data_IF_788828058173
#
_entry.id   IF_788828058173
#
_cell.length_a   1.000
_cell.length_b   1.000
_cell.length_c   1.000
_cell.angle_alpha   90.00
_cell.angle_beta   90.00
_cell.angle_gamma   90.00
#
_symmetry.space_group_name_H-M   'P 1'
#
loop_
_entity.id
_entity.type
_entity.pdbx_description
1 polymer ?
#
# COMPACT_ATOMS: atom_id res chain seq x y z
N UNK A 1 38.13 60.18 44.35
CA UNK A 1 37.36 59.59 43.63
C UNK A 1 37.73 58.77 42.54
N UNK A 2 37.04 57.51 42.23
CA UNK A 2 35.85 56.93 42.75
C UNK A 2 35.71 55.85 42.09
N UNK A 3 35.48 54.51 41.80
CA UNK A 3 34.37 53.25 41.66
C UNK A 3 34.78 52.84 40.09
N UNK A 4 35.28 51.54 40.10
CA UNK A 4 34.64 50.26 40.44
C UNK A 4 33.62 49.81 39.27
N UNK A 5 33.10 48.42 38.97
CA UNK A 5 32.18 47.81 38.27
C UNK A 5 32.13 47.80 37.18
N UNK A 6 32.38 46.87 36.03
CA UNK A 6 32.63 45.32 36.50
C UNK A 6 30.96 44.78 35.71
N UNK A 7 30.93 43.74 35.31
CA UNK A 7 30.34 42.28 34.93
C UNK A 7 28.88 42.90 33.81
N UNK A 8 29.39 41.93 32.94
CA UNK A 8 28.28 41.54 32.04
C UNK A 8 28.85 40.65 30.65
N UNK A 9 30.03 39.33 30.79
CA UNK A 9 30.02 38.52 30.23
C UNK A 9 30.37 37.69 31.11
N UNK A 10 29.20 36.51 31.25
CA UNK A 10 29.56 35.17 31.95
C UNK A 10 28.80 34.59 31.66
N UNK A 11 27.52 34.60 30.72
CA UNK A 11 25.93 34.26 30.61
C UNK A 11 26.61 32.67 29.60
N UNK A 12 26.75 32.66 29.05
CA UNK A 12 27.24 31.76 27.59
C UNK A 12 28.40 30.39 27.76
N UNK A 13 29.24 30.53 28.59
CA UNK A 13 30.13 29.36 28.88
C UNK A 13 29.10 28.25 29.51
N UNK A 14 28.76 28.00 30.90
CA UNK A 14 27.67 27.45 31.11
C UNK A 14 26.65 26.90 30.53
N UNK A 15 25.79 27.23 29.24
CA UNK A 15 24.68 26.40 28.98
C UNK A 15 24.55 25.76 27.93
N UNK A 16 25.75 25.89 27.46
CA UNK A 16 26.22 24.85 26.05
C UNK A 16 26.18 23.45 27.33
N UNK A 17 27.59 23.02 28.20
CA UNK A 17 27.75 22.22 28.95
C UNK A 17 26.11 21.16 29.01
N UNK A 18 25.31 21.95 29.86
CA UNK A 18 23.81 21.51 30.16
C UNK A 18 23.19 21.10 29.16
N UNK A 19 23.34 21.72 28.06
CA UNK A 19 22.69 21.37 26.54
C UNK A 19 22.95 19.95 26.18
N UNK A 20 24.61 19.49 26.08
CA UNK A 20 25.44 18.52 25.53
C UNK A 20 25.02 17.17 26.31
N UNK A 21 24.88 18.04 27.91
CA UNK A 21 24.67 16.59 29.07
C UNK A 21 23.13 16.13 28.73
N UNK A 22 22.45 16.87 28.65
CA UNK A 22 20.95 16.64 28.31
C UNK A 22 20.98 15.97 26.82
N UNK A 23 21.25 15.87 26.05
CA UNK A 23 21.44 15.58 24.82
C UNK A 23 22.32 13.97 24.76
N UNK A 24 22.94 13.99 25.19
CA UNK A 24 23.69 12.66 25.74
C UNK A 24 22.65 11.89 26.79
N UNK A 25 21.76 12.27 27.65
CA UNK A 25 20.98 11.47 28.69
C UNK A 25 19.68 11.00 27.75
N UNK A 26 19.53 11.71 26.40
CA UNK A 26 18.26 11.76 25.33
C UNK A 26 19.26 10.32 24.36
N UNK A 27 19.84 11.04 23.76
CA UNK A 27 20.61 9.57 22.81
C UNK A 27 20.75 8.17 23.86
N UNK A 28 21.34 8.34 25.43
CA UNK A 28 21.19 6.90 25.66
C UNK A 28 20.02 6.44 26.01
N UNK A 29 19.13 6.95 26.28
CA UNK A 29 17.69 6.62 26.27
C UNK A 29 16.88 6.18 24.89
N UNK A 30 17.11 7.22 23.78
CA UNK A 30 16.85 6.26 22.73
C UNK A 30 17.92 5.02 22.41
N UNK A 31 18.98 4.93 22.66
CA UNK A 31 19.84 3.50 22.38
C UNK A 31 19.33 2.26 23.38
N UNK A 32 18.20 2.79 24.47
CA UNK A 32 17.90 1.65 25.48
C UNK A 32 16.30 1.65 25.06
N UNK A 33 15.73 2.47 24.65
CA UNK A 33 14.25 1.78 23.78
C UNK A 33 14.62 1.56 22.57
N UNK A 34 15.07 1.66 21.87
CA UNK A 34 15.19 0.71 19.89
C UNK A 34 15.23 -0.25 20.05
N UNK A 35 15.91 -1.51 20.88
CA UNK A 35 15.67 -2.52 21.07
C UNK A 35 14.75 -3.14 21.51
N UNK A 36 14.05 -2.34 22.51
CA UNK A 36 12.48 -2.37 22.84
C UNK A 36 11.32 -2.19 21.50
N UNK A 37 11.31 -1.47 21.27
CA UNK A 37 10.85 -1.24 19.97
C UNK A 37 11.06 -2.62 18.91
N UNK A 38 12.33 -2.89 18.58
CA UNK A 38 12.38 -3.40 17.22
C UNK A 38 11.74 -5.19 17.82
N UNK A 39 11.73 -5.24 18.87
CA UNK A 39 11.38 -6.45 19.92
C UNK A 39 9.52 -6.39 19.26
N UNK A 40 9.01 -5.19 18.97
CA UNK A 40 7.61 -5.55 18.90
C UNK A 40 7.12 -6.29 17.82
N UNK A 41 6.40 -7.33 17.63
CA UNK A 41 6.09 -7.76 17.15
C UNK A 41 4.26 -7.44 16.67
N UNK A 42 3.40 -7.44 17.64
CA UNK A 42 2.35 -7.01 17.50
C UNK A 42 1.59 -5.20 16.73
N UNK A 43 0.89 -5.45 15.66
CA UNK A 43 0.63 -4.01 15.15
C UNK A 43 0.39 -3.11 15.85
N UNK A 44 -0.57 -3.75 16.80
CA UNK A 44 -1.45 -2.99 17.38
C UNK A 44 -0.97 -2.39 18.48
N UNK A 45 -0.01 -2.79 19.31
CA UNK A 45 1.08 -2.15 20.38
C UNK A 45 1.84 -1.44 19.52
N UNK A 46 2.15 -1.11 18.33
CA UNK A 46 3.37 -0.19 17.45
C UNK A 46 2.18 0.99 17.22
N UNK A 47 0.88 0.74 16.99
CA UNK A 47 0.00 1.79 16.63
C UNK A 47 -0.41 2.45 17.79
N UNK A 48 -0.29 2.21 18.55
CA UNK A 48 -0.75 2.77 20.71
C UNK A 48 0.27 3.62 20.88
N UNK A 49 1.83 2.27 20.57
CA UNK A 49 3.42 3.29 21.15
C UNK A 49 3.54 4.49 19.67
N UNK A 50 2.81 4.55 18.61
CA UNK A 50 3.08 5.87 17.82
C UNK A 50 1.96 6.46 18.32
N UNK A 51 0.88 6.26 18.21
CA UNK A 51 -0.48 7.25 19.03
C UNK A 51 0.12 7.89 20.00
N UNK A 52 0.71 6.93 21.03
CA UNK A 52 1.30 8.27 22.17
C UNK A 52 2.36 9.03 21.93
N UNK A 53 3.52 8.55 21.39
CA UNK A 53 4.64 9.10 20.95
C UNK A 53 4.07 10.58 19.82
N UNK A 54 3.33 10.23 19.35
CA UNK A 54 3.02 11.38 18.23
C UNK A 54 2.02 12.59 18.82
N UNK A 55 1.22 11.85 20.52
CA UNK A 55 0.71 13.19 20.75
C UNK A 55 1.54 14.11 21.91
N UNK A 56 2.04 13.06 22.35
CA UNK A 56 3.62 13.90 23.52
C UNK A 56 4.61 14.16 22.29
N UNK A 57 4.86 14.56 21.38
CA UNK A 57 5.91 15.14 20.59
C UNK A 57 5.44 16.24 20.18
N UNK A 58 4.08 16.25 19.70
CA UNK A 58 3.23 16.99 19.36
C UNK A 58 2.94 18.24 21.07
N UNK A 59 2.80 17.70 22.03
CA UNK A 59 2.64 18.22 23.38
C UNK A 59 3.93 19.11 23.48
N UNK A 60 4.95 18.55 23.55
CA UNK A 60 6.26 19.01 23.53
C UNK A 60 6.67 20.05 22.70
N UNK A 61 6.09 19.89 21.15
CA UNK A 61 6.49 21.19 20.39
C UNK A 61 5.59 22.16 20.38
N UNK A 62 5.03 22.26 21.62
CA UNK A 62 3.90 23.16 21.67
C UNK A 62 4.56 24.25 22.66
N UNK A 63 4.92 23.08 23.85
CA UNK A 63 5.60 23.82 25.28
C UNK A 63 7.22 24.30 24.86
N UNK A 64 7.67 23.61 24.03
CA UNK A 64 9.04 24.22 23.72
C UNK A 64 8.42 25.59 22.76
N UNK A 65 7.99 25.65 22.11
CA UNK A 65 7.56 27.05 21.64
C UNK A 65 7.12 28.11 22.57
N UNK A 66 6.46 27.74 23.73
CA UNK A 66 5.51 28.71 24.59
C UNK A 66 6.76 29.22 25.82
N UNK A 67 7.93 28.14 25.93
CA UNK A 67 9.27 28.64 26.91
C UNK A 67 10.17 29.20 26.35
N UNK A 68 10.90 30.19 27.23
CA UNK A 68 11.99 30.71 26.80
C UNK A 68 13.01 30.15 28.08
N UNK A 69 14.10 30.00 27.25
CA UNK A 69 16.00 29.37 28.41
C UNK A 69 16.38 28.67 28.65
N UNK A 70 16.55 27.87 29.70
CA UNK A 70 17.17 26.53 29.87
C UNK A 70 16.40 25.68 29.78
N UNK A 71 14.85 25.81 29.88
CA UNK A 71 13.92 24.86 30.04
C UNK A 71 13.25 25.01 28.64
N UNK A 72 13.86 25.55 27.42
CA UNK A 72 13.22 25.29 26.30
C UNK A 72 14.34 24.78 25.79
N UNK A 73 15.77 24.55 26.01
CA UNK A 73 16.50 24.09 25.60
C UNK A 73 16.49 22.30 25.89
N UNK A 74 15.92 21.89 27.01
CA UNK A 74 15.94 20.48 27.49
C UNK A 74 14.59 20.48 26.90
N UNK A 75 13.58 20.94 26.84
CA UNK A 75 12.46 20.37 25.86
C UNK A 75 12.68 20.38 23.93
N UNK A 76 13.19 20.86 23.72
CA UNK A 76 14.07 20.46 22.47
C UNK A 76 14.93 19.53 22.18
N UNK A 77 15.78 18.52 23.36
CA UNK A 77 16.00 17.96 23.25
C UNK A 77 15.20 16.66 23.46
N UNK A 78 13.95 16.58 24.38
CA UNK A 78 13.19 16.14 24.29
C UNK A 78 12.60 15.52 23.14
N UNK A 79 11.78 16.70 22.78
CA UNK A 79 11.40 16.66 21.03
C UNK A 79 11.98 16.08 20.37
N UNK A 80 13.51 16.12 19.85
CA UNK A 80 14.37 15.72 19.27
C UNK A 80 13.87 14.06 19.24
N UNK A 81 14.24 13.70 21.03
CA UNK A 81 14.38 12.38 21.10
C UNK A 81 12.85 11.68 20.59
N UNK A 82 11.66 12.17 21.40
CA UNK A 82 10.45 11.64 20.99
C UNK A 82 10.34 11.32 19.16
N UNK A 83 10.63 12.38 18.58
CA UNK A 83 10.49 12.49 16.94
C UNK A 83 11.39 11.20 16.38
N UNK A 84 12.41 10.98 16.97
CA UNK A 84 13.08 10.03 16.47
C UNK A 84 12.59 8.71 17.20
N UNK A 85 11.76 8.53 18.46
CA UNK A 85 11.72 7.09 18.84
C UNK A 85 10.25 6.76 17.75
N UNK A 86 9.72 8.00 17.66
CA UNK A 86 8.57 7.88 16.53
C UNK A 86 8.70 7.35 15.40
N UNK A 87 10.03 7.95 14.63
CA UNK A 87 10.16 7.42 13.31
C UNK A 87 10.89 5.68 13.64
N UNK A 88 11.37 5.41 14.52
CA UNK A 88 11.78 4.46 14.63
C UNK A 88 10.46 3.13 15.03
N UNK A 89 9.49 3.91 15.76
CA UNK A 89 8.47 3.11 15.48
C UNK A 89 7.25 2.90 14.20
N UNK A 90 7.13 3.78 14.07
CA UNK A 90 6.96 4.00 12.51
C UNK A 90 7.20 2.98 10.95
N UNK A 91 8.40 3.93 11.00
CA UNK A 91 8.95 1.99 10.61
C UNK A 91 9.43 1.11 10.50
N UNK A 92 9.52 0.79 11.94
CA UNK A 92 8.77 -0.84 12.51
C UNK A 92 7.45 -1.38 12.02
N UNK A 93 7.00 -0.47 12.57
CA UNK A 93 5.11 -1.03 12.16
C UNK A 93 4.91 -0.75 10.34
N UNK A 94 5.63 -0.04 9.52
CA UNK A 94 5.64 -0.18 7.97
C UNK A 94 5.97 -1.53 7.76
N UNK A 95 7.43 -1.97 8.38
CA UNK A 95 7.66 -3.63 7.79
C UNK A 95 6.89 -4.46 8.72
N UNK A 96 6.64 -4.37 9.55
CA UNK A 96 5.30 -5.45 10.22
C UNK A 96 3.65 -5.47 9.74
N UNK A 97 3.80 -4.83 9.22
CA UNK A 97 2.08 -4.01 8.38
C UNK A 97 2.31 -5.02 6.74
N UNK A 98 3.81 -4.67 6.05
CA UNK A 98 3.73 -5.15 4.98
C UNK A 98 4.32 -6.41 5.32
N UNK A 99 4.89 -7.48 6.36
CA UNK A 99 4.97 -8.47 6.11
C UNK A 99 3.42 -9.49 6.52
N UNK A 100 3.10 -8.55 7.21
CA UNK A 100 1.08 -9.34 7.34
C UNK A 100 0.49 -9.37 5.88
N UNK A 101 0.87 -8.37 5.06
CA UNK A 101 0.62 -8.11 3.71
C UNK A 101 0.54 -9.08 2.98
N UNK A 102 2.34 -9.67 3.06
CA UNK A 102 3.08 -10.92 2.01
C UNK A 102 2.77 -12.57 2.83
N UNK A 103 2.53 -12.35 4.21
CA UNK A 103 2.24 -13.74 5.00
C UNK A 103 0.90 -14.35 4.87
N UNK A 104 -0.06 -13.20 5.08
CA UNK A 104 -1.54 -13.31 5.52
C UNK A 104 -2.55 -13.07 3.99
N UNK A 105 -1.74 -12.15 3.32
CA UNK A 105 -2.66 -11.91 2.08
C UNK A 105 -1.90 -12.58 0.76
N UNK A 106 -0.98 -12.12 -0.01
CA UNK A 106 -0.46 -12.93 -0.82
C UNK A 106 -0.18 -14.39 -0.19
N UNK A 107 0.08 -14.80 0.49
CA UNK A 107 0.20 -16.56 0.43
C UNK A 107 -1.00 -16.95 1.29
N UNK A 108 -1.82 -16.48 1.34
CA UNK A 108 -3.42 -17.02 1.41
C UNK A 108 -3.68 -18.40 1.38
N UNK A 109 -3.39 -19.34 2.01
CA UNK A 109 -3.57 -21.11 0.97
C UNK A 109 -4.93 -21.34 1.41
N UNK A 110 -6.30 -20.96 2.14
CA UNK A 110 -7.33 -21.11 2.14
C UNK A 110 -8.36 -20.79 1.67
N UNK A 111 -8.01 -20.42 0.19
CA UNK A 111 -8.83 -19.55 -0.70
C UNK A 111 -10.04 -20.29 -0.87
N UNK A 112 -10.53 -21.24 -1.09
CA UNK A 112 -11.50 -22.05 -1.70
C UNK A 112 -13.00 -22.51 -0.44
N UNK A 113 -12.74 -22.58 0.66
CA UNK A 113 -13.68 -22.87 1.44
C UNK A 113 -13.99 -21.45 2.38
N UNK A 114 -12.96 -20.34 2.25
CA UNK A 114 -13.54 -19.08 2.38
C UNK A 114 -14.69 -18.45 1.45
N UNK A 115 -13.91 -18.27 0.57
CA UNK A 115 -14.97 -18.22 -0.53
C UNK A 115 -16.20 -18.61 -1.06
N UNK A 116 -15.88 -19.87 -0.54
CA UNK A 116 -17.49 -20.58 -0.43
C UNK A 116 -18.25 -19.95 0.68
N UNK A 117 -17.58 -20.05 1.78
CA UNK A 117 -18.84 -19.40 3.23
C UNK A 117 -19.13 -18.12 2.53
N UNK A 118 -18.34 -17.08 2.24
CA UNK A 118 -18.46 -15.63 1.50
C UNK A 118 -20.04 -15.79 0.52
N UNK A 119 -19.79 -16.79 -0.27
CA UNK A 119 -20.88 -16.99 -1.48
C UNK A 119 -22.11 -17.53 -0.74
N UNK A 120 -22.49 -18.43 0.24
CA UNK A 120 -23.40 -19.26 0.81
C UNK A 120 -24.34 -17.69 1.63
N UNK A 121 -23.62 -16.64 2.06
CA UNK A 121 -23.84 -15.93 2.83
C UNK A 121 -24.88 -14.47 1.85
N UNK A 122 -24.24 -14.33 0.53
CA UNK A 122 -24.31 -13.63 -0.60
C UNK A 122 -25.42 -14.47 -1.19
N UNK A 123 -25.53 -15.40 -1.54
CA UNK A 123 -26.81 -15.95 -2.17
C UNK A 123 -28.12 -16.74 -1.30
N UNK A 124 -27.83 -16.69 0.07
CA UNK A 124 -29.24 -16.64 1.28
C UNK A 124 -29.18 -17.90 1.22
N UNK A 125 -28.32 -18.90 1.00
CA UNK A 125 -29.16 -20.67 1.30
C UNK A 125 -28.66 -21.04 2.56
N UNK A 126 -29.20 -20.53 3.15
CA UNK A 126 -30.10 -20.86 4.27
C UNK A 126 -30.01 -22.65 4.39
N UNK A 127 -30.10 -23.30 3.71
CA UNK A 127 -30.51 -24.74 3.36
C UNK A 127 -28.93 -25.26 3.23
N UNK A 128 -28.23 -25.29 4.23
CA UNK A 128 -26.94 -26.42 4.15
C UNK A 128 -26.35 -26.54 5.55
N UNK A 129 -26.38 -27.26 6.75
CA UNK A 129 -26.00 -28.38 7.30
C UNK A 129 -25.20 -27.81 8.16
N UNK A 130 -25.28 -27.80 10.09
CA UNK A 130 -24.20 -27.52 10.84
C UNK A 130 -23.13 -28.68 10.68
N UNK A 131 -22.26 -28.57 10.47
CA UNK A 131 -20.72 -28.95 10.37
C UNK A 131 -20.05 -28.35 11.16
N UNK A 132 -19.57 -29.15 12.54
CA UNK A 132 -18.79 -28.27 13.77
C UNK A 132 -17.70 -27.89 12.73
N UNK A 133 -17.22 -26.76 12.63
CA UNK A 133 -15.71 -26.15 12.15
C UNK A 133 -16.12 -24.97 11.05
N UNK A 134 -17.03 -24.17 10.94
CA UNK A 134 -18.14 -23.53 9.98
C UNK A 134 -17.51 -21.90 10.97
N UNK A 135 -16.39 -21.34 10.54
CA UNK A 135 -16.24 -19.90 11.04
C UNK A 135 -17.90 -19.29 11.17
N UNK A 136 -17.85 -18.27 12.38
CA UNK A 136 -18.99 -17.80 11.94
C UNK A 136 -19.24 -16.62 10.58
N UNK A 137 -20.46 -16.62 10.34
CA UNK A 137 -20.61 -16.01 8.97
C UNK A 137 -19.78 -14.83 8.99
N UNK A 138 -19.26 -14.26 8.01
CA UNK A 138 -18.66 -13.68 7.60
C UNK A 138 -18.62 -13.18 6.29
N UNK A 139 -19.60 -12.06 6.37
CA UNK A 139 -19.76 -11.40 4.97
C UNK A 139 -18.62 -11.08 3.93
N UNK A 140 -17.37 -11.07 4.51
CA UNK A 140 -16.62 -10.73 3.87
C UNK A 140 -15.25 -11.48 3.55
N UNK A 141 -14.75 -11.96 2.66
CA UNK A 141 -13.61 -12.07 2.03
C UNK A 141 -12.28 -12.61 3.42
N UNK A 142 -11.71 -13.28 4.12
CA UNK A 142 -10.71 -12.65 4.61
C UNK A 142 -9.85 -12.00 4.70
N UNK A 143 -9.32 -12.25 3.51
CA UNK A 143 -8.01 -10.89 2.82
C UNK A 143 -9.08 -9.70 2.39
N UNK A 144 -9.72 -9.13 2.23
CA UNK A 144 -10.36 -8.45 2.51
C UNK A 144 -10.50 -7.94 3.54
N UNK A 145 -11.02 -8.58 5.08
CA UNK A 145 -11.65 -7.80 6.03
C UNK A 145 -10.11 -7.58 6.92
N UNK A 146 -9.22 -8.28 6.43
CA UNK A 146 -7.67 -7.98 7.37
C UNK A 146 -7.09 -6.57 6.28
N UNK A 147 -7.15 -6.73 4.71
CA UNK A 147 -6.72 -5.44 4.18
C UNK A 147 -7.43 -4.40 4.54
N UNK A 148 -8.87 -3.93 4.84
CA UNK A 148 -9.38 -3.15 5.31
C UNK A 148 -8.98 -2.98 6.94
N UNK A 149 -8.66 -3.88 7.76
CA UNK A 149 -8.25 -3.71 9.28
C UNK A 149 -7.23 -2.56 8.98
N UNK A 150 -5.95 -3.40 8.02
CA UNK A 150 -4.17 -3.04 7.98
C UNK A 150 -4.11 -1.05 7.27
N UNK A 151 -5.35 -1.37 6.58
CA UNK A 151 -5.64 0.14 5.69
C UNK A 151 -5.98 1.36 7.04
N UNK A 152 -6.81 0.66 7.45
CA UNK A 152 -7.16 1.63 8.84
C UNK A 152 -6.30 2.08 9.84
N UNK A 153 -5.81 0.80 10.01
CA UNK A 153 -4.08 1.18 11.40
C UNK A 153 -3.48 2.10 10.54
N UNK A 154 -3.17 1.67 9.26
CA UNK A 154 -2.34 2.24 8.80
C UNK A 154 -2.15 3.97 8.67
N UNK A 155 -3.61 3.97 8.37
CA UNK A 155 -4.11 5.33 8.02
C UNK A 155 -3.95 6.38 8.86
N UNK A 156 -4.25 5.91 10.34
CA UNK A 156 -4.04 6.91 12.07
C UNK A 156 -3.13 6.82 12.16
N UNK A 157 -1.82 5.83 12.13
CA UNK A 157 -0.60 5.76 12.60
C UNK A 157 0.61 6.15 11.46
N UNK A 158 0.23 5.81 10.21
CA UNK A 158 1.47 6.56 9.29
C UNK A 158 1.30 7.76 8.59
N UNK A 159 2.79 8.66 8.46
CA UNK A 159 2.38 9.61 7.42
C UNK A 159 2.12 9.57 6.45
N UNK A 160 0.98 10.16 5.13
CA UNK A 160 0.50 10.62 3.61
C UNK A 160 0.98 9.57 3.06
N UNK A 161 2.59 9.88 2.67
CA UNK A 161 3.58 9.73 2.03
C UNK A 161 3.69 7.81 2.20
N UNK A 162 3.21 7.41 3.22
CA UNK A 162 4.18 5.80 3.58
C UNK A 162 2.94 5.27 3.02
N UNK A 163 1.65 5.79 4.24
CA UNK A 163 0.24 5.09 3.70
C UNK A 163 0.18 4.97 2.83
N UNK A 164 0.25 5.89 1.34
CA UNK A 164 -0.28 5.86 -0.21
C UNK A 164 0.23 5.04 -0.67
N UNK A 165 2.07 4.03 -0.38
CA UNK A 165 2.60 3.38 -0.93
C UNK A 165 2.19 1.76 -0.77
N UNK A 166 1.81 1.82 0.85
CA UNK A 166 1.42 0.92 1.59
C UNK A 166 -0.27 0.39 1.18
N UNK A 167 -0.94 1.20 0.88
CA UNK A 167 -2.07 1.04 0.62
C UNK A 167 -2.23 0.49 -1.29
N UNK A 168 -1.57 0.85 -1.72
CA UNK A 168 -1.39 0.69 -2.95
C UNK A 168 -1.17 -1.11 -3.16
N UNK A 169 -0.03 -1.90 -2.13
CA UNK A 169 0.28 -3.12 -2.19
C UNK A 169 -0.65 -3.92 -1.02
N UNK A 170 -1.41 -3.39 -0.25
CA UNK A 170 -2.66 -3.87 0.01
C UNK A 170 -3.88 -4.22 -0.87
N UNK A 171 -4.19 -3.52 -1.55
CA UNK A 171 -5.17 -3.35 -2.52
C UNK A 171 -4.70 -4.38 -3.45
N UNK A 172 -3.75 -4.76 -3.77
CA UNK A 172 -3.31 -5.20 -5.17
C UNK A 172 -3.33 -6.43 -4.83
N UNK A 173 -2.73 -6.58 -3.52
CA UNK A 173 -2.33 -8.37 -2.80
C UNK A 173 -4.10 -8.50 -2.76
N UNK A 174 -5.24 -7.67 -2.21
CA UNK A 174 -6.41 -8.03 -1.90
C UNK A 174 -6.61 -8.69 -3.10
N UNK A 175 -7.13 -7.86 -3.95
CA UNK A 175 -7.30 -8.00 -5.31
C UNK A 175 -6.92 -9.54 -5.70
N UNK A 176 -5.65 -9.49 -5.74
CA UNK A 176 -5.14 -10.83 -6.58
C UNK A 176 -5.52 -11.83 -6.06
N UNK A 177 -5.83 -11.82 -4.17
CA UNK A 177 -6.07 -13.13 -3.58
C UNK A 177 -7.26 -13.15 -3.96
N UNK A 178 -8.40 -12.28 -4.24
CA UNK A 178 -9.67 -12.75 -4.63
C UNK A 178 -10.15 -13.50 -6.12
N UNK A 179 -8.78 -13.01 -7.06
CA UNK A 179 -8.82 -13.20 -8.87
C UNK A 179 -8.47 -14.51 -8.11
N UNK A 180 -7.76 -15.24 -7.26
CA UNK A 180 -7.30 -16.83 -7.26
C UNK A 180 -7.99 -17.34 -6.10
N UNK A 181 -8.93 -16.61 -5.51
CA UNK A 181 -9.89 -17.29 -4.60
C UNK A 181 -11.23 -17.96 -5.92
N UNK A 182 -11.59 -17.14 -6.31
CA UNK A 182 -12.46 -17.28 -8.07
C UNK A 182 -11.97 -18.20 -8.63
N UNK A 183 -10.83 -18.06 -9.25
CA UNK A 183 -10.08 -19.21 -10.17
C UNK A 183 -10.30 -20.94 -9.68
N UNK A 184 -10.14 -20.64 -8.01
CA UNK A 184 -10.08 -22.07 -7.09
C UNK A 184 -11.02 -22.45 -6.34
N UNK A 185 -12.45 -21.74 -7.10
CA UNK A 185 -13.86 -22.31 -6.63
C UNK A 185 -14.42 -23.50 -7.68
N UNK A 186 -13.78 -23.56 -8.96
CA UNK A 186 -14.57 -24.29 -9.90
C UNK A 186 -14.58 -26.35 -8.58
N UNK A 187 -14.12 -26.43 -8.31
CA UNK A 187 -14.49 -28.19 -7.87
C UNK A 187 -15.56 -27.92 -7.16
N UNK A 188 -16.50 -27.85 -8.03
CA UNK A 188 -17.55 -28.04 -7.18
C UNK A 188 -19.11 -26.85 -7.56
N UNK A 189 -18.63 -25.75 -8.04
CA UNK A 189 -19.15 -24.43 -8.20
C UNK A 189 -19.62 -24.01 -9.51
N UNK A 190 -20.88 -22.88 -10.32
CA UNK A 190 -20.37 -22.72 -11.57
C UNK A 190 -19.69 -21.77 -11.54
N UNK A 191 -19.53 -21.34 -13.12
CA UNK A 191 -19.06 -19.85 -13.27
C UNK A 191 -19.55 -18.62 -12.81
N UNK A 192 -20.73 -18.98 -12.66
CA UNK A 192 -21.64 -17.77 -12.30
C UNK A 192 -21.37 -17.63 -10.77
N UNK A 193 -20.82 -18.48 -9.61
CA UNK A 193 -20.82 -18.04 -8.57
C UNK A 193 -19.58 -17.73 -8.37
N UNK A 194 -18.59 -18.09 -9.22
CA UNK A 194 -17.08 -17.55 -9.20
C UNK A 194 -17.22 -15.95 -9.75
N UNK A 195 -17.87 -15.34 -10.92
CA UNK A 195 -17.86 -13.99 -10.97
C UNK A 195 -18.94 -13.19 -9.77
N UNK A 196 -20.01 -13.59 -9.61
CA UNK A 196 -20.64 -13.54 -8.31
C UNK A 196 -19.89 -12.67 -7.39
N UNK A 197 -18.93 -13.91 -6.44
CA UNK A 197 -18.37 -13.66 -5.69
C UNK A 197 -17.41 -12.36 -5.96
N UNK A 198 -16.58 -12.31 -6.57
CA UNK A 198 -15.67 -11.48 -7.39
C UNK A 198 -16.55 -10.11 -7.20
N UNK A 199 -17.65 -10.00 -8.29
CA UNK A 199 -18.63 -8.49 -8.13
C UNK A 199 -18.82 -8.35 -6.56
N UNK A 200 -19.20 -9.01 -5.48
CA UNK A 200 -19.77 -8.83 -4.51
C UNK A 200 -18.37 -8.20 -3.57
N UNK A 201 -17.50 -9.14 -3.91
CA UNK A 201 -16.21 -8.80 -2.57
C UNK A 201 -15.35 -7.13 -3.41
N UNK A 202 -15.31 -7.38 -4.45
CA UNK A 202 -14.71 -6.07 -5.29
C UNK A 202 -15.04 -4.95 -4.66
N UNK A 203 -16.89 -4.77 -5.18
CA UNK A 203 -17.68 -3.88 -4.50
C UNK A 203 -17.35 -3.75 -3.32
N UNK A 204 -17.49 -4.21 -2.53
CA UNK A 204 -17.02 -4.22 -0.70
C UNK A 204 -16.10 -3.29 -0.91
N UNK A 205 -14.60 -3.99 -1.60
CA UNK A 205 -13.32 -3.41 -0.83
C UNK A 205 -13.60 -1.87 -1.60
N UNK A 206 -14.21 -1.99 -2.91
CA UNK A 206 -13.99 -0.41 -3.59
C UNK A 206 -15.23 0.65 -2.89
N UNK A 207 -16.01 0.06 -1.87
CA UNK A 207 -17.03 1.04 -1.05
C UNK A 207 -15.98 1.46 -0.24
N UNK A 208 -15.28 0.23 0.82
CA UNK A 208 -14.38 0.74 2.00
C UNK A 208 -13.52 1.23 2.02
N UNK A 209 -13.06 1.58 0.75
CA UNK A 209 -11.68 2.39 0.34
C UNK A 209 -12.27 3.75 -0.23
N UNK A 210 -13.79 4.19 0.11
CA UNK A 210 -14.08 5.60 -0.19
C UNK A 210 -13.26 6.59 0.38
N UNK A 211 -13.81 6.27 2.14
CA UNK A 211 -13.00 6.88 3.05
C UNK A 211 -11.86 7.45 3.10
N UNK A 212 -11.21 7.32 2.52
CA UNK A 212 -9.31 7.07 2.52
C UNK A 212 -8.83 7.96 0.54
N UNK A 213 -10.20 7.92 -0.15
CA UNK A 213 -10.06 8.48 -0.99
C UNK A 213 -9.02 10.29 -1.01
N UNK A 214 -9.14 10.54 -0.41
CA UNK A 214 -8.61 12.01 0.20
C UNK A 214 -6.99 11.83 0.57
N UNK A 215 -6.72 10.09 0.94
CA UNK A 215 -4.86 9.81 0.66
C UNK A 215 -5.13 9.88 -0.63
N UNK A 216 -5.21 8.36 -1.22
CA UNK A 216 -5.23 7.80 -2.41
C UNK A 216 -4.89 9.35 -4.03
N UNK A 217 -5.63 10.50 -3.51
CA UNK A 217 -5.72 10.94 -4.33
C UNK A 217 -4.07 11.88 -4.46
N UNK A 218 -2.90 11.10 -3.97
CA UNK A 218 -1.85 11.78 -4.04
C UNK A 218 -1.14 11.35 -5.61
N UNK A 219 -0.81 12.44 -6.54
CA UNK A 219 0.26 12.36 -7.76
C UNK A 219 1.67 11.89 -7.22
N UNK A 220 2.24 10.79 -7.10
CA UNK A 220 3.22 10.49 -6.85
C UNK A 220 4.44 10.22 -8.09
N UNK A 221 4.96 12.27 -8.31
CA UNK A 221 5.62 11.87 -8.96
C UNK A 221 6.95 11.65 -8.93
N UNK A 222 7.27 10.55 -9.42
CA UNK A 222 8.51 9.99 -9.79
C UNK A 222 9.06 10.56 -10.87
N UNK A 223 10.49 10.63 -10.44
CA UNK A 223 11.39 11.37 -11.46
C UNK A 223 11.89 9.61 -12.34
N UNK A 224 11.61 9.66 -13.68
CA UNK A 224 11.97 8.57 -15.11
C UNK A 224 13.41 8.87 -15.19
N UNK A 225 14.43 8.40 -14.35
CA UNK A 225 16.05 8.57 -14.93
C UNK A 225 16.03 7.51 -16.22
N UNK A 226 15.13 6.70 -16.54
CA UNK A 226 15.76 5.57 -17.94
C UNK A 226 16.21 6.27 -18.72
N UNK A 227 15.62 7.75 -18.96
CA UNK A 227 16.83 8.17 -20.24
C UNK A 227 18.04 8.69 -19.51
N UNK A 228 17.62 9.94 -18.62
CA UNK A 228 19.23 10.15 -17.92
C UNK A 228 20.30 8.80 -18.26
N UNK A 229 19.80 7.24 -18.05
CA UNK A 229 20.79 6.18 -17.66
C UNK A 229 20.97 5.54 -19.12
N UNK A 230 20.53 6.17 -20.39
CA UNK A 230 20.47 5.24 -21.31
C UNK A 230 21.77 6.78 -22.51
N UNK A 231 21.51 7.60 -21.77
CA UNK A 231 22.42 8.14 -22.15
C UNK A 231 23.84 8.60 -21.72
N UNK A 232 23.67 7.89 -19.99
CA UNK A 232 25.17 7.93 -19.48
C UNK A 232 25.89 6.59 -20.31
N UNK A 233 25.01 5.84 -19.98
CA UNK A 233 25.42 4.27 -20.75
C UNK A 233 25.71 4.69 -22.14
N UNK A 234 25.25 5.42 -23.10
CA UNK A 234 25.94 5.50 -24.45
C UNK A 234 27.12 6.78 -24.10
N UNK A 235 27.11 7.21 -23.17
CA UNK A 235 28.31 8.18 -23.03
C UNK A 235 29.30 7.57 -22.40
N UNK A 236 29.40 6.59 -21.32
CA UNK A 236 30.35 5.55 -21.11
C UNK A 236 30.87 4.43 -22.26
N UNK A 237 30.11 4.20 -23.06
CA UNK A 237 30.46 3.15 -24.13
C UNK A 237 31.01 4.39 -25.44
N UNK A 238 31.03 5.60 -25.35
CA UNK A 238 32.07 6.19 -26.34
C UNK A 238 33.08 6.75 -25.69
N UNK A 239 34.08 5.86 -25.42
CA UNK A 239 35.37 5.56 -25.14
C UNK A 239 36.19 5.97 -25.98
N UNK A 240 36.54 7.62 -26.34
CA UNK A 240 37.85 7.86 -26.50
C UNK A 240 37.31 9.26 -27.19
N UNK A 241 36.28 9.86 -27.35
CA UNK A 241 36.24 11.17 -28.51
C UNK A 241 36.30 12.66 -27.28
N UNK A 242 36.99 13.36 -27.92
CA UNK A 242 37.45 14.76 -26.76
C UNK A 242 36.14 15.59 -26.67
N UNK A 243 35.02 15.20 -27.47
CA UNK A 243 33.65 16.33 -27.17
C UNK A 243 33.25 15.94 -25.16
N UNK A 244 33.37 15.46 -24.61
CA UNK A 244 33.57 15.10 -23.10
C UNK A 244 32.26 16.62 -22.78
N UNK A 245 33.04 17.82 -23.24
CA UNK A 245 32.38 18.90 -22.51
C UNK A 245 30.70 19.12 -23.40
N UNK A 246 31.39 18.87 -24.56
CA UNK A 246 29.81 19.59 -25.63
C UNK A 246 28.75 18.31 -25.07
N UNK A 247 29.46 17.08 -24.97
CA UNK A 247 27.70 16.31 -24.54
C UNK A 247 27.67 16.44 -23.61
N UNK A 248 28.38 16.61 -22.24
CA UNK A 248 28.17 16.45 -21.14
C UNK A 248 27.05 18.35 -20.97
N UNK A 249 27.18 19.47 -21.48
CA UNK A 249 26.60 20.44 -21.90
C UNK A 249 25.24 20.27 -22.48
N UNK A 250 25.24 19.22 -23.67
CA UNK A 250 24.30 18.83 -24.05
C UNK A 250 23.11 18.17 -23.21
N UNK A 251 23.88 17.11 -22.32
CA UNK A 251 23.09 16.14 -21.09
C UNK A 251 23.11 17.56 -20.09
N UNK A 252 23.38 18.48 -19.59
CA UNK A 252 23.12 19.16 -18.75
C UNK A 252 21.47 20.23 -19.54
N UNK A 253 21.89 20.51 -20.46
CA UNK A 253 20.47 21.06 -21.28
C UNK A 253 19.14 20.35 -21.87
N UNK A 254 19.23 18.78 -21.71
CA UNK A 254 18.23 18.21 -22.20
C UNK A 254 17.96 16.74 -21.22
N UNK A 255 18.51 16.61 -20.32
CA UNK A 255 18.37 16.10 -18.90
C UNK A 255 17.83 16.31 -17.92
N UNK A 256 16.64 17.27 -17.63
CA UNK A 256 15.67 17.17 -17.00
C UNK A 256 14.81 15.87 -16.63
N UNK A 257 15.11 14.71 -15.94
CA UNK A 257 14.16 13.67 -15.97
C UNK A 257 12.74 13.79 -15.94
N UNK A 258 12.28 13.68 -16.78
CA UNK A 258 10.88 13.55 -17.01
C UNK A 258 10.01 12.91 -15.82
N UNK A 259 9.16 13.89 -14.98
CA UNK A 259 8.30 13.92 -14.00
C UNK A 259 7.36 12.28 -14.44
N UNK A 260 7.51 11.31 -14.10
CA UNK A 260 6.03 10.25 -14.22
C UNK A 260 5.18 10.44 -13.53
N UNK A 261 4.52 11.13 -13.36
CA UNK A 261 3.02 11.12 -12.39
C UNK A 261 2.45 10.08 -12.09
N UNK A 262 2.55 8.79 -11.15
CA UNK A 262 1.78 8.01 -10.79
C UNK A 262 0.80 8.11 -10.03
N UNK A 263 -0.61 8.49 -10.52
CA UNK A 263 -1.73 8.69 -9.63
C UNK A 263 -2.17 7.34 -9.26
N UNK A 264 -2.42 6.79 -8.31
CA UNK A 264 -3.41 6.05 -7.83
C UNK A 264 -4.00 4.57 -8.57
N UNK A 265 -2.96 3.88 -9.62
CA UNK A 265 -3.26 2.87 -10.59
C UNK A 265 -3.87 1.99 -10.00
N UNK A 266 -4.12 1.32 -8.50
CA UNK A 266 -4.39 0.54 -7.72
C UNK A 266 -5.94 0.74 -7.68
N UNK A 267 -6.47 1.76 -7.35
CA UNK A 267 -7.58 2.13 -7.53
C UNK A 267 -8.66 1.63 -8.67
N UNK A 268 -7.48 2.56 -10.00
CA UNK A 268 -8.20 2.13 -11.23
C UNK A 268 -8.07 0.76 -11.83
N UNK A 269 -6.98 0.03 -11.16
CA UNK A 269 -6.81 -1.40 -11.13
C UNK A 269 -8.05 -2.33 -10.46
N UNK A 270 -8.22 -1.42 -9.25
CA UNK A 270 -9.59 -2.43 -8.91
C UNK A 270 -10.92 -2.25 -9.77
N UNK A 271 -11.06 -1.03 -9.81
CA UNK A 271 -12.46 -0.88 -10.78
C UNK A 271 -12.14 -1.38 -12.41
N UNK A 272 -11.07 -1.43 -12.97
CA UNK A 272 -10.90 -2.28 -14.22
C UNK A 272 -10.73 -3.59 -14.07
N UNK A 273 -11.11 -4.09 -13.00
CA UNK A 273 -11.01 -5.41 -12.67
C UNK A 273 -12.50 -6.13 -12.09
N UNK A 274 -13.27 -5.08 -11.47
CA UNK A 274 -14.57 -5.06 -11.15
C UNK A 274 -15.73 -5.05 -12.20
N UNK A 275 -14.90 -4.45 -13.61
CA UNK A 275 -16.35 -4.13 -14.43
C UNK A 275 -15.63 -5.40 -15.44
N UNK A 276 -15.04 -6.31 -15.18
CA UNK A 276 -14.45 -7.21 -16.24
C UNK A 276 -15.26 -8.40 -15.33
N UNK A 277 -15.00 -8.34 -14.15
CA UNK A 277 -16.13 -9.04 -13.73
C UNK A 277 -17.39 -8.84 -13.55
N UNK A 278 -18.11 -8.09 -13.88
CA UNK A 278 -19.25 -7.49 -13.91
C UNK A 278 -19.83 -7.95 -15.60
N UNK A 279 -19.02 -7.40 -16.62
CA UNK A 279 -19.13 -8.23 -17.91
C UNK A 279 -19.14 -9.56 -17.96
N UNK A 280 -18.31 -10.42 -17.12
CA UNK A 280 -18.04 -11.97 -17.34
C UNK A 280 -19.44 -12.45 -16.98
N UNK A 281 -19.76 -12.03 -15.47
CA UNK A 281 -21.05 -12.46 -14.68
C UNK A 281 -22.48 -12.43 -16.07
N UNK A 282 -22.62 -10.94 -16.76
CA UNK A 282 -23.67 -10.77 -17.66
C UNK A 282 -23.10 -11.78 -18.62
N UNK A 283 -22.06 -12.01 -18.88
CA UNK A 283 -22.00 -12.97 -20.23
C UNK A 283 -22.28 -14.28 -19.60
N UNK A 284 -22.22 -15.15 -18.56
CA UNK A 284 -21.90 -16.35 -18.42
C UNK A 284 -23.86 -16.47 -18.17
N UNK A 285 -24.40 -15.78 -17.26
CA UNK A 285 -25.57 -15.14 -17.12
C UNK A 285 -26.44 -15.18 -18.56
N UNK A 286 -26.23 -14.57 -19.53
CA UNK A 286 -27.06 -14.28 -20.31
C UNK A 286 -26.74 -15.56 -21.63
N UNK A 287 -25.87 -16.28 -21.75
CA UNK A 287 -24.97 -17.18 -22.75
C UNK A 287 -26.34 -18.20 -22.84
N UNK A 288 -26.64 -19.07 -21.16
CA UNK A 288 -27.35 -19.88 -21.51
C UNK A 288 -29.20 -19.39 -22.40
N UNK A 289 -29.27 -18.21 -22.29
CA UNK A 289 -30.23 -18.19 -22.79
C UNK A 289 -30.32 -17.63 -23.77
N UNK A 290 -29.28 -17.33 -24.54
CA UNK A 290 -29.09 -16.52 -25.94
C UNK A 290 -28.33 -17.47 -27.10
N UNK A 291 -27.82 -18.65 -26.43
CA UNK A 291 -27.11 -19.81 -27.41
C UNK A 291 -28.55 -20.58 -27.81
N UNK A 292 -29.64 -20.78 -26.97
CA UNK A 292 -30.94 -21.55 -27.94
C UNK A 292 -31.55 -20.59 -28.73
N UNK A 293 -31.83 -19.69 -28.91
CA UNK A 293 -32.58 -18.05 -29.37
C UNK A 293 -31.34 -17.91 -30.65
N UNK A 294 -30.04 -17.83 -30.72
CA UNK A 294 -29.49 -17.91 -31.78
C UNK A 294 -29.22 -19.28 -32.49
N UNK A 295 -29.27 -20.65 -31.80
CA UNK A 295 -29.70 -21.74 -32.80
C UNK A 295 -30.89 -21.82 -33.11
N UNK A 296 -32.11 -21.14 -33.43
CA UNK A 296 -32.98 -21.06 -34.07
C UNK A 296 -33.11 -19.72 -35.22
N UNK A 297 -32.44 -19.38 -35.38
CA UNK A 297 -32.16 -17.91 -36.50
C UNK A 297 -31.77 -18.70 -37.72
N UNK A 298 -32.22 -18.71 -38.90
CA UNK A 298 -31.70 -19.91 -40.14
C UNK A 298 -30.48 -18.48 -40.41
N UNK A 299 -29.49 -18.94 -40.80
CA UNK A 299 -28.63 -18.37 -41.31
C UNK A 299 -26.95 -18.80 -41.43
N UNK A 300 -26.78 -19.28 -39.91
CA UNK A 300 -25.10 -19.74 -39.75
C UNK A 300 -24.96 -21.13 -39.93
N UNK A 301 -25.79 -21.84 -39.90
CA UNK A 301 -24.91 -23.40 -40.38
C UNK A 301 -24.89 -23.75 -41.93
N UNK A 302 -24.92 -23.01 -42.75
CA UNK A 302 -24.81 -22.72 -44.11
C UNK A 302 -22.99 -22.19 -44.75
N UNK A 303 -21.96 -23.04 -44.33
CA UNK A 303 -20.46 -21.77 -43.99
C UNK A 303 -19.53 -23.06 -43.75
N UNK A 304 -19.52 -24.57 -43.66
CA UNK A 304 -18.46 -25.03 -43.49
C UNK A 304 -18.46 -26.56 -44.25
N UNK A 305 -19.25 -27.05 -44.93
CA UNK A 305 -18.80 -28.51 -46.04
C UNK A 305 -19.38 -28.72 -46.69
N UNK A 306 -18.38 -27.76 -47.43
CA UNK A 306 -18.25 -28.84 -49.30
C UNK A 306 -16.61 -27.88 -49.76
N UNK A 307 -16.18 -28.70 -49.19
CA UNK A 307 -14.72 -28.52 -50.55
C UNK A 307 -13.31 -29.81 -50.16
N UNK A 308 -14.19 -31.02 -50.11
CA UNK A 308 -13.08 -31.74 -50.27
C UNK A 308 -12.93 -31.98 -51.84
N UNK A 309 -11.51 -31.03 -51.75
CA UNK A 309 -11.13 -31.28 -53.53
C UNK A 309 -10.35 -33.14 -53.78
N UNK A 310 -10.74 -33.48 -55.08
CA UNK A 310 -10.54 -34.32 -55.35
C UNK A 310 -9.41 -34.77 -56.05
N UNK A 311 -8.31 -35.78 -55.74
CA UNK A 311 -7.20 -35.96 -56.35
C UNK A 311 -6.78 -36.08 -57.83
N UNK A 312 -6.23 -35.32 -58.64
CA UNK A 312 -6.52 -35.48 -60.25
C UNK A 312 -4.97 -36.78 -60.43
N UNK A 313 -5.60 -37.73 -61.11
CA UNK A 313 -4.21 -38.70 -61.57
C UNK A 313 -3.36 -38.32 -62.57
N UNK A 314 -1.83 -38.61 -62.51
CA UNK A 314 -0.98 -39.29 -63.56
C UNK A 314 -0.72 -37.84 -64.60
#
# INVERSE_FOLDING_TARGET
GGEAGGGGGGGRRGSGSVEAALEGVCYGLSDAVRPLLLRQASVDSLCDIVAVLDSEALAEAVRTRAGGGTAAAAGAAMQRLLTRLLGDARERLTFRLQACVRDQIRQYSHAAPAARASLRLISGDERGGGGEGSAPGRRWYPTVELGLDLLGKAYASLPRRVFDGLSQEVLEACTASLLAAARDLPDGGSSLDASLLLVSQLLVLREQIAPFDGAFAVTTKALDFSTTRAMIRQLAGARGSLSAVGAVVGLLQRAAPAVVESQSDAKGSLERELKRACEAFIADATTPVTRPLLALLPGSAAGGRAAAARPVPA
#
